data_IF_148325959978
#
_entry.id   IF_148325959978
#
_cell.length_a   1.000
_cell.length_b   1.000
_cell.length_c   1.000
_cell.angle_alpha   90.00
_cell.angle_beta   90.00
_cell.angle_gamma   90.00
#
_symmetry.space_group_name_H-M   'P 1'
#
loop_
_entity.id
_entity.type
_entity.pdbx_description
1 polymer ?
#
# COMPACT_ATOMS: atom_id res chain seq x y z
N UNK A 1 -13.48 1.00 -8.45
CA UNK A 1 -12.28 1.49 -7.20
C UNK A 1 -11.86 0.68 -6.52
N UNK A 2 -10.67 0.18 -6.63
CA UNK A 2 -10.07 -0.37 -5.79
C UNK A 2 -10.07 0.11 -4.35
N UNK A 3 -10.13 -0.76 -3.40
CA UNK A 3 -10.62 -0.22 -2.04
C UNK A 3 -9.78 -0.88 -1.06
N UNK A 4 -8.60 -1.31 -1.59
CA UNK A 4 -7.52 -2.32 -0.51
C UNK A 4 -7.47 -1.42 1.07
N UNK A 5 -7.67 -0.19 0.83
CA UNK A 5 -7.34 0.81 2.28
C UNK A 5 -8.60 0.76 3.05
N UNK A 6 -9.66 0.35 2.22
CA UNK A 6 -11.15 0.65 3.42
C UNK A 6 -11.25 -0.46 4.38
N UNK A 7 -10.56 -1.48 4.34
CA UNK A 7 -10.05 -2.73 4.95
C UNK A 7 -9.42 -2.77 6.11
N UNK A 8 -8.48 -1.85 6.05
CA UNK A 8 -7.44 -1.61 6.67
C UNK A 8 -7.38 0.02 7.74
N UNK A 9 -6.86 -0.02 8.78
CA UNK A 9 -6.94 1.24 10.22
C UNK A 9 -6.09 2.38 9.42
N UNK A 10 -7.07 3.44 9.20
CA UNK A 10 -6.62 4.89 8.64
C UNK A 10 -5.02 4.98 9.50
N UNK A 11 -4.71 4.41 10.75
CA UNK A 11 -3.28 4.59 10.72
C UNK A 11 -2.09 4.66 9.46
N UNK A 12 -2.50 3.21 8.79
CA UNK A 12 -1.41 2.79 7.74
C UNK A 12 -1.27 4.19 6.87
N UNK A 13 -1.99 5.41 6.59
CA UNK A 13 -1.90 6.14 5.71
C UNK A 13 -0.59 7.32 6.80
N UNK A 14 -0.51 6.65 8.05
CA UNK A 14 0.63 7.45 8.07
C UNK A 14 2.61 7.12 8.56
N UNK A 15 2.55 5.56 7.86
CA UNK A 15 3.49 4.99 8.09
C UNK A 15 4.33 5.70 6.72
N UNK A 16 5.70 5.60 7.22
CA UNK A 16 6.28 6.18 5.89
C UNK A 16 6.45 5.94 4.98
N UNK A 17 6.49 6.25 3.50
CA UNK A 17 6.49 6.27 2.54
C UNK A 17 7.98 6.16 1.80
N UNK A 18 8.78 5.76 1.16
CA UNK A 18 10.23 6.69 0.46
C UNK A 18 9.40 7.66 -0.55
N UNK A 19 10.54 8.97 -0.87
CA UNK A 19 9.75 9.82 -1.39
C UNK A 19 9.61 9.33 -2.92
N UNK A 20 10.46 8.39 -3.39
CA UNK A 20 10.05 7.57 -4.75
C UNK A 20 8.84 6.95 -5.10
N UNK A 21 8.31 7.04 -4.33
CA UNK A 21 7.03 5.67 -4.12
C UNK A 21 5.39 7.22 -4.27
N UNK A 22 4.31 6.20 -4.99
CA UNK A 22 3.37 7.04 -5.25
C UNK A 22 3.42 7.19 -3.62
N UNK A 23 1.76 8.14 -3.37
CA UNK A 23 1.44 8.57 -2.76
C UNK A 23 0.05 7.21 -1.78
N UNK A 24 -0.42 7.94 -0.40
CA UNK A 24 -1.59 6.98 -0.41
C UNK A 24 -2.30 7.09 -0.90
N UNK A 25 -3.02 8.02 -1.71
CA UNK A 25 -4.53 8.16 -2.47
C UNK A 25 -3.97 7.47 -3.72
N UNK A 26 -2.93 7.57 -4.61
CA UNK A 26 -2.56 6.71 -5.54
C UNK A 26 -2.82 4.91 -5.00
N UNK A 27 -1.91 4.67 -3.92
CA UNK A 27 -2.15 3.29 -3.68
C UNK A 27 -3.70 3.05 -2.98
N UNK A 28 -4.14 3.98 -2.87
CA UNK A 28 -5.89 3.65 -3.11
C UNK A 28 -6.44 3.36 -3.67
N UNK A 29 -6.33 4.17 -5.31
CA UNK A 29 -7.32 3.48 -6.29
C UNK A 29 -6.59 2.10 -6.54
N UNK A 30 -5.55 1.85 -6.63
CA UNK A 30 -5.12 0.39 -7.38
C UNK A 30 -5.01 -0.59 -6.05
N UNK A 31 -5.39 -1.77 -7.87
CA UNK A 31 -5.81 -2.89 -6.64
C UNK A 31 -4.50 -3.73 -5.47
N UNK A 32 -4.99 -4.76 -5.38
CA UNK A 32 -3.68 -5.38 -4.20
C UNK A 32 -2.80 -6.20 -5.63
N UNK A 33 -3.25 -6.68 -6.66
CA UNK A 33 -2.77 -7.51 -7.82
C UNK A 33 -1.14 -6.20 -8.69
N UNK A 34 -1.80 -4.62 -8.89
CA UNK A 34 -0.60 -4.25 -9.44
C UNK A 34 0.01 -3.75 -8.26
N UNK A 35 -0.32 -3.47 -7.01
CA UNK A 35 0.89 -3.34 -5.61
C UNK A 35 1.61 -4.49 -5.83
N UNK A 36 0.90 -5.58 -5.62
CA UNK A 36 2.12 -6.81 -6.18
C UNK A 36 3.16 -6.78 -7.10
N UNK A 37 2.23 -6.59 -8.13
CA UNK A 37 3.31 -6.31 -9.62
C UNK A 37 4.69 -5.20 -9.52
N UNK A 38 3.94 -4.06 -8.65
CA UNK A 38 5.18 -3.04 -8.38
C UNK A 38 6.29 -3.50 -7.24
N UNK A 39 5.90 -4.39 -6.51
CA UNK A 39 6.92 -5.00 -5.61
C UNK A 39 7.68 -5.72 -5.99
N UNK A 40 6.80 -6.61 -7.10
CA UNK A 40 8.01 -7.91 -7.81
C UNK A 40 8.66 -7.26 -8.97
N UNK A 41 7.80 -6.16 -9.33
CA UNK A 41 9.20 -5.42 -10.14
C UNK A 41 10.34 -3.92 -9.86
N UNK A 42 10.80 -4.50 -8.12
CA UNK A 42 11.27 -3.70 -7.58
C UNK A 42 10.83 -2.06 -7.59
N UNK A 43 9.69 -1.48 -7.33
CA UNK A 43 9.26 -0.32 -7.45
C UNK A 43 9.81 0.68 -5.96
N UNK A 44 9.48 1.70 -5.91
CA UNK A 44 9.93 2.12 -4.15
C UNK A 44 9.17 1.93 -4.11
N UNK A 45 8.94 1.79 -2.36
CA UNK A 45 7.34 1.77 -1.64
C UNK A 45 6.46 0.66 -2.11
N UNK A 46 6.20 0.37 -3.28
CA UNK A 46 5.44 -0.69 -3.58
C UNK A 46 5.93 -1.92 -2.57
N UNK A 47 6.59 -2.26 -2.12
CA UNK A 47 7.71 -3.49 -1.21
C UNK A 47 6.62 -3.26 0.01
N UNK A 48 6.95 -1.95 0.47
CA UNK A 48 6.62 -0.94 1.92
C UNK A 48 4.92 -1.03 2.26
N UNK A 49 4.26 -0.76 0.87
CA UNK A 49 2.80 -0.83 0.99
C UNK A 49 2.21 -2.03 1.05
N UNK A 50 3.00 -3.46 0.15
CA UNK A 50 2.61 -4.54 0.29
C UNK A 50 3.11 -5.43 1.39
N UNK A 51 4.06 -5.12 2.45
CA UNK A 51 4.20 -5.42 3.88
C UNK A 51 2.79 -4.72 4.38
N UNK A 52 2.71 -3.72 4.67
CA UNK A 52 2.39 -3.06 5.34
C UNK A 52 0.52 -3.78 5.57
N UNK A 53 -0.20 -3.44 4.13
CA UNK A 53 -1.09 -4.34 3.74
C UNK A 53 -1.65 -5.71 3.86
N UNK A 54 -0.06 -6.32 3.82
CA UNK A 54 -0.26 -7.78 4.80
C UNK A 54 -0.37 -7.77 6.18
N UNK A 55 0.09 -6.62 6.51
CA UNK A 55 0.37 -7.02 7.90
C UNK A 55 -1.11 -6.39 8.68
N UNK A 56 -1.16 -8.20 10.03
CA UNK A 56 -2.76 -7.41 10.50
C UNK A 56 -2.96 -6.29 11.55
N UNK A 57 -1.75 -5.87 12.14
CA UNK A 57 -1.88 -4.79 13.05
C UNK A 57 -2.44 -3.70 12.34
N UNK A 58 -2.72 -3.77 10.88
CA UNK A 58 -3.39 -2.59 10.52
C UNK A 58 -4.99 -3.46 9.60
N UNK A 59 -5.40 -4.15 10.07
CA UNK A 59 -6.77 -4.89 9.96
C UNK A 59 -7.41 -4.29 10.87
N UNK A 60 -8.57 -3.82 10.46
CA UNK A 60 -9.56 -3.61 11.21
C UNK A 60 -10.40 -3.97 11.98
#
# INVERSE_FOLDING_TARGET
MSDILKSKKGSIKQAPLPEESPSWDEFGEMLWEEIEAGAEANQPGFKVVRKLLSDKRFDK
#
